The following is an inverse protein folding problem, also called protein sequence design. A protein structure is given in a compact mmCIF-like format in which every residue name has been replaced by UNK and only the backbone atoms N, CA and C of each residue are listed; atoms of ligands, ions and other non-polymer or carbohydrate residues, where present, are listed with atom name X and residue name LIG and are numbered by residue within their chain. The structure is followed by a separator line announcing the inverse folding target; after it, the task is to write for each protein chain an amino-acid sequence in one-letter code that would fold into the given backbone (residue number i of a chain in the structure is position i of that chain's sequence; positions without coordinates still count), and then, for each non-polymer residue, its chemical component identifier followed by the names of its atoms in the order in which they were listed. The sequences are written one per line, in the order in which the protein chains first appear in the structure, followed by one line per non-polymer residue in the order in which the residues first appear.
data_IF_777650643548
#
_entry.id   IF_777650643548
#
_cell.length_a   1.000
_cell.length_b   1.000
_cell.length_c   1.000
_cell.angle_alpha   90.00
_cell.angle_beta   90.00
_cell.angle_gamma   90.00
#
_symmetry.space_group_name_H-M   'P 1'
#
loop_
_entity.id
_entity.type
_entity.pdbx_description
1 polymer ?
#
# COMPACT_ATOMS: atom_id res chain seq x y z
N UNK A 1 31.12 -17.80 17.71
CA UNK A 1 30.59 -16.46 17.81
C UNK A 1 31.14 -15.00 17.27
N UNK A 2 32.13 -14.58 17.36
CA UNK A 2 32.80 -13.52 16.29
C UNK A 2 32.64 -13.64 14.89
N UNK A 3 33.35 -15.06 14.59
CA UNK A 3 33.27 -15.54 13.30
C UNK A 3 31.86 -15.63 12.07
N UNK A 4 30.84 -15.47 13.29
CA UNK A 4 29.05 -15.70 12.99
C UNK A 4 29.01 -14.12 12.61
N UNK A 5 29.35 -13.15 13.58
CA UNK A 5 29.03 -11.81 13.68
C UNK A 5 29.58 -11.35 12.77
N UNK A 6 30.95 -10.97 12.49
CA UNK A 6 31.56 -11.03 10.99
C UNK A 6 31.14 -11.29 10.22
N UNK A 7 31.00 -12.94 9.63
CA UNK A 7 29.70 -13.39 8.39
C UNK A 7 28.26 -12.04 8.09
N UNK A 8 27.72 -12.44 9.26
CA UNK A 8 26.57 -11.35 8.98
C UNK A 8 26.79 -10.06 8.91
N UNK A 9 27.24 -9.73 9.23
CA UNK A 9 27.77 -8.28 9.52
C UNK A 9 28.62 -7.79 7.50
N UNK A 10 29.50 -8.82 6.96
CA UNK A 10 29.58 -8.79 5.64
C UNK A 10 28.64 -8.82 4.65
N UNK A 11 27.79 -9.92 5.06
CA UNK A 11 26.55 -10.14 4.36
C UNK A 11 25.62 -8.99 4.15
N UNK A 12 25.45 -8.17 4.93
CA UNK A 12 24.65 -6.70 5.27
C UNK A 12 25.14 -5.93 4.28
N UNK A 13 26.38 -5.05 4.67
CA UNK A 13 27.08 -4.84 3.76
C UNK A 13 27.06 -5.10 2.08
N UNK A 14 26.97 -6.25 1.88
CA UNK A 14 26.58 -6.77 0.14
C UNK A 14 25.39 -6.51 -0.06
N UNK A 15 24.11 -6.57 0.56
CA UNK A 15 22.79 -5.81 0.29
C UNK A 15 22.97 -4.06 0.18
N UNK A 16 23.70 -3.53 0.45
CA UNK A 16 23.34 -1.75 0.30
C UNK A 16 23.69 -1.59 -0.72
N UNK A 17 22.51 -1.57 -1.69
CA UNK A 17 22.02 -0.95 -3.03
C UNK A 17 21.58 0.29 -2.33
N UNK A 18 22.10 1.50 -3.98
CA UNK A 18 21.30 2.83 -4.04
C UNK A 18 19.74 2.12 -4.07
N UNK A 19 19.27 3.50 -2.94
CA UNK A 19 17.65 3.35 -2.96
C UNK A 19 17.22 4.43 -3.61
N UNK A 20 15.87 3.78 -4.42
CA UNK A 20 15.31 5.21 -5.30
C UNK A 20 14.39 5.23 -4.33
N UNK A 21 13.78 6.49 -4.60
CA UNK A 21 12.62 7.51 -4.36
C UNK A 21 11.42 6.54 -4.58
N UNK A 22 10.40 6.50 -3.41
CA UNK A 22 9.44 5.53 -3.38
C UNK A 22 8.05 6.68 -3.90
N UNK A 23 7.28 6.33 -4.78
CA UNK A 23 5.87 7.14 -5.16
C UNK A 23 5.08 7.52 -3.96
N UNK A 24 4.75 5.89 -3.48
CA UNK A 24 3.71 5.68 -2.69
C UNK A 24 3.69 6.02 -1.72
N UNK A 25 2.39 6.29 -0.91
CA UNK A 25 2.44 6.68 0.60
C UNK A 25 3.10 5.52 1.80
N UNK A 26 4.13 6.08 2.36
CA UNK A 26 4.56 5.19 3.58
C UNK A 26 3.59 5.54 4.67
N UNK A 27 3.20 4.53 5.68
CA UNK A 27 2.09 4.26 6.10
C UNK A 27 3.36 3.59 7.65
N UNK A 28 3.38 4.61 8.16
CA UNK A 28 4.11 3.77 9.83
C UNK A 28 3.41 2.72 10.82
N UNK A 29 2.07 3.34 10.64
CA UNK A 29 1.51 2.43 10.97
C UNK A 29 1.01 1.20 10.14
N UNK A 30 1.23 0.67 9.28
CA UNK A 30 0.60 -0.44 8.31
C UNK A 30 0.24 -1.53 8.84
N UNK A 31 0.55 -2.29 9.96
CA UNK A 31 -0.09 -3.31 10.75
C UNK A 31 -1.45 -3.19 11.10
N UNK A 32 -2.03 -1.94 11.05
CA UNK A 32 -3.32 -1.68 11.34
C UNK A 32 -4.11 -1.35 10.11
N UNK A 33 -3.62 -1.69 8.82
CA UNK A 33 -3.95 -0.97 7.82
C UNK A 33 -3.39 -1.75 6.44
N UNK A 34 -3.63 -3.51 6.89
CA UNK A 34 -2.80 -4.22 6.01
C UNK A 34 -3.62 -4.45 4.38
N UNK A 35 -4.80 -4.11 4.83
CA UNK A 35 -5.40 -3.62 3.10
C UNK A 35 -5.00 -3.13 2.15
N UNK A 36 -4.31 -1.67 2.73
CA UNK A 36 -3.92 -0.81 1.86
C UNK A 36 -2.80 -1.87 1.17
N UNK A 37 -2.23 -2.24 1.83
CA UNK A 37 -0.96 -2.57 1.50
C UNK A 37 -0.99 -4.15 0.38
N UNK A 38 -2.00 -5.48 0.91
CA UNK A 38 -2.29 -6.60 0.30
C UNK A 38 -3.73 -6.38 0.13
N UNK A 39 -3.95 -6.74 -0.97
CA UNK A 39 -5.74 -7.03 -1.45
C UNK A 39 -6.19 -8.81 -0.20
N UNK A 40 -4.92 -9.56 -0.21
CA UNK A 40 -5.44 -10.92 0.62
C UNK A 40 -5.63 -10.88 1.78
N UNK A 41 -5.36 -9.23 2.60
CA UNK A 41 -5.62 -8.84 3.79
C UNK A 41 -6.92 -8.84 4.13
N UNK A 42 -7.77 -8.87 3.12
CA UNK A 42 -9.49 -8.66 3.21
C UNK A 42 -10.19 -9.53 3.82
N UNK A 43 -10.79 -9.24 4.70
CA UNK A 43 -11.57 -9.94 5.65
C UNK A 43 -10.92 -10.87 6.81
N UNK A 44 -9.34 -10.48 6.54
CA UNK A 44 -8.47 -11.21 7.61
C UNK A 44 -8.54 -11.13 9.32
N UNK A 45 -9.50 -10.12 10.04
CA UNK A 45 -10.22 -10.10 11.29
C UNK A 45 -11.45 -10.81 11.29
N UNK A 46 -11.77 -11.33 10.36
CA UNK A 46 -13.11 -12.53 10.64
C UNK A 46 -14.33 -11.29 10.89
N UNK A 47 -14.83 -10.19 11.12
CA UNK A 47 -15.50 -9.49 11.56
C UNK A 47 -16.07 -8.45 10.45
N UNK A 48 -16.80 -7.86 10.07
CA UNK A 48 -17.39 -6.05 9.53
C UNK A 48 -15.73 -5.76 10.88
N UNK A 49 -14.93 -4.76 9.20
CA UNK A 49 -13.80 -4.23 10.01
C UNK A 49 -14.20 -2.72 9.23
N UNK A 50 -14.82 -1.57 9.96
CA UNK A 50 -14.16 0.13 9.12
C UNK A 50 -13.20 0.42 10.06
N UNK A 51 -12.00 0.86 9.08
CA UNK A 51 -11.44 1.63 9.62
C UNK A 51 -10.76 2.44 8.74
N UNK A 52 -10.31 3.87 9.33
CA UNK A 52 -9.53 5.17 8.91
C UNK A 52 -8.17 4.75 8.96
N UNK A 53 -7.49 5.60 8.10
CA UNK A 53 -6.31 6.53 8.43
C UNK A 53 -6.38 8.07 8.01
N UNK A 54 -5.12 8.79 8.81
CA UNK A 54 -5.00 10.02 8.13
C UNK A 54 -3.30 10.00 9.02
N UNK A 55 -2.87 10.97 7.99
CA UNK A 55 -1.28 11.23 8.62
C UNK A 55 -1.10 12.81 7.86
N UNK A 56 -0.74 13.49 8.72
CA UNK A 56 -0.14 14.67 7.92
C UNK A 56 1.41 14.77 8.93
N UNK A 57 2.36 15.10 7.69
CA UNK A 57 3.82 15.36 7.76
C UNK A 57 3.96 16.52 8.32
N UNK A 58 5.43 16.77 8.47
CA UNK A 58 6.05 18.34 8.34
C UNK A 58 4.74 19.37 8.63
N UNK A 59 4.19 19.18 9.71
CA UNK A 59 3.23 20.09 10.38
C UNK A 59 3.52 21.50 10.12
N UNK A 60 2.77 22.86 9.08
CA UNK A 60 3.63 23.95 9.33
C UNK A 60 4.15 24.15 8.15
N UNK A 61 4.83 23.26 7.33
CA UNK A 61 5.45 23.46 5.96
C UNK A 61 4.18 23.48 5.02
N UNK A 62 4.09 24.60 4.52
CA UNK A 62 3.63 24.70 2.86
C UNK A 62 3.66 23.40 1.90
N UNK A 63 2.71 22.95 1.51
CA UNK A 63 2.69 21.72 0.39
C UNK A 63 2.89 20.42 1.02
N UNK A 64 2.95 20.36 2.68
CA UNK A 64 3.75 18.90 2.88
C UNK A 64 2.75 18.14 2.56
N UNK A 65 2.68 16.95 2.98
CA UNK A 65 2.02 15.58 2.84
C UNK A 65 1.17 15.42 3.72
N UNK A 66 0.40 14.90 3.08
CA UNK A 66 -1.46 14.71 3.98
C UNK A 66 -1.88 13.24 3.02
N UNK A 67 -1.96 12.24 4.01
CA UNK A 67 -2.48 11.13 3.68
C UNK A 67 -3.86 10.39 4.21
N UNK A 68 -5.17 10.29 3.52
CA UNK A 68 -5.92 9.96 4.10
C UNK A 68 -6.69 8.31 3.64
N UNK A 69 -6.74 7.42 4.56
CA UNK A 69 -7.44 6.35 3.81
C UNK A 69 -8.64 5.43 4.48
N UNK A 70 -10.03 5.51 3.74
CA UNK A 70 -11.25 4.66 4.54
C UNK A 70 -11.28 3.13 4.06
N UNK A 71 -11.25 2.37 4.80
CA UNK A 71 -11.81 0.79 4.30
C UNK A 71 -12.93 0.46 4.90
N UNK A 72 -13.55 -0.30 4.66
CA UNK A 72 -14.34 -1.59 5.44
C UNK A 72 -14.13 -3.28 4.30
N UNK A 73 -13.91 -3.80 5.68
CA UNK A 73 -14.06 -5.33 4.83
C UNK A 73 -14.68 -6.12 6.00
N UNK A 74 -15.18 -7.53 5.21
CA UNK A 74 -15.80 -8.69 5.91
C UNK A 74 -15.45 -9.53 5.10
N UNK A 75 -15.71 -10.62 5.86
CA UNK A 75 -15.57 -12.12 5.66
C UNK A 75 -17.12 -12.34 4.64
N UNK A 76 -17.40 -13.10 4.14
CA UNK A 76 -17.92 -13.95 3.23
C UNK A 76 -18.49 -15.53 2.79
N UNK A 77 -19.04 -16.11 2.16
CA UNK A 77 -19.22 -18.21 2.20
C UNK A 77 -18.27 -18.10 2.86
N UNK A 78 -19.13 -18.46 3.88
CA UNK A 78 -18.78 -19.32 5.24
C UNK A 78 -17.52 -19.15 5.88
N UNK A 79 -16.58 -17.42 5.69
CA UNK A 79 -15.41 -17.35 5.61
C UNK A 79 -13.91 -17.83 5.01
N UNK A 80 -14.75 -18.09 3.97
CA UNK A 80 -13.75 -18.62 2.24
C UNK A 80 -13.30 -17.66 1.65
N UNK A 81 -14.02 -16.53 1.73
CA UNK A 81 -13.99 -15.09 0.97
C UNK A 81 -14.06 -14.19 2.20
N UNK A 82 -12.97 -13.08 1.45
CA UNK A 82 -12.59 -11.86 2.13
C UNK A 82 -12.89 -11.04 1.03
N UNK A 83 -13.86 -9.55 1.05
CA UNK A 83 -14.10 -8.66 0.68
C UNK A 83 -14.15 -7.09 1.31
N UNK A 84 -13.11 -6.62 0.24
CA UNK A 84 -13.30 -4.97 0.94
C UNK A 84 -13.47 -4.09 -0.22
N UNK A 85 -14.09 -2.87 0.25
CA UNK A 85 -13.85 -1.48 -0.47
C UNK A 85 -12.67 -0.54 0.62
N UNK A 86 -11.86 0.16 -0.55
CA UNK A 86 -10.87 1.02 0.39
C UNK A 86 -11.15 2.27 -0.68
N UNK A 87 -10.34 3.35 -0.06
CA UNK A 87 -11.00 4.73 -0.70
C UNK A 87 -9.91 5.10 0.20
N UNK A 88 -9.05 6.07 -1.04
CA UNK A 88 -7.43 6.51 -0.06
C UNK A 88 -7.10 8.06 -0.96
N UNK A 89 -6.90 8.90 0.17
CA UNK A 89 -6.57 10.22 -0.56
C UNK A 89 -5.00 10.56 -0.07
N UNK A 90 -4.38 10.92 -1.08
CA UNK A 90 -2.96 11.49 -0.71
C UNK A 90 -2.39 12.74 -1.70
N UNK A 91 -2.33 13.95 -1.29
CA UNK A 91 -2.04 15.04 -1.41
C UNK A 91 -0.24 15.28 -1.21
N UNK A 92 0.77 15.43 -1.80
CA UNK A 92 2.07 15.75 -1.68
C UNK A 92 2.68 17.03 -3.35
N UNK A 93 2.34 17.95 -1.73
CA UNK A 93 3.08 19.32 -2.74
C UNK A 93 1.50 19.78 -3.58
N UNK A 94 2.05 19.68 -4.67
CA UNK A 94 1.30 20.09 -5.78
C UNK A 94 0.50 18.83 -6.60
N UNK A 95 1.11 17.56 -6.05
CA UNK A 95 0.55 16.16 -6.55
C UNK A 95 -0.96 15.79 -5.87
N UNK A 96 -1.45 14.91 -6.06
CA UNK A 96 -2.82 14.64 -5.61
C UNK A 96 -3.23 13.41 -6.17
N UNK A 97 -3.28 12.28 -5.26
CA UNK A 97 -3.56 10.98 -5.98
C UNK A 97 -5.15 10.60 -5.11
N UNK A 98 -6.45 9.90 -5.74
CA UNK A 98 -7.26 9.75 -5.10
C UNK A 98 -7.52 8.73 -5.76
N UNK A 99 -7.31 7.29 -4.78
CA UNK A 99 -7.87 6.07 -5.45
C UNK A 99 -8.91 5.36 -4.87
N UNK A 100 -9.80 4.40 -5.37
CA UNK A 100 -11.05 3.10 -4.97
C UNK A 100 -10.92 1.87 -5.72
N UNK A 101 -10.62 1.21 -4.53
CA UNK A 101 -10.17 -0.33 -4.87
C UNK A 101 -11.22 -1.43 -4.50
N UNK A 102 -11.73 -2.12 -4.71
CA UNK A 102 -12.48 -3.16 -4.52
C UNK A 102 -11.58 -4.12 -4.42
N UNK A 103 -11.43 -5.31 -3.36
CA UNK A 103 -10.49 -5.70 -3.01
C UNK A 103 -11.25 -7.71 -2.90
N UNK A 104 -10.75 -8.44 -3.20
CA UNK A 104 -11.49 -10.04 -2.89
C UNK A 104 -10.28 -10.84 -2.28
N UNK A 105 -10.37 -12.11 -1.58
CA UNK A 105 -9.42 -12.68 -1.32
C UNK A 105 -9.90 -13.78 -1.04
N UNK A 106 -9.38 -15.11 -1.68
CA UNK A 106 -9.50 -16.38 -1.15
C UNK A 106 -8.70 -16.92 -0.43
N UNK A 107 -9.89 -17.08 0.64
CA UNK A 107 -9.21 -17.91 2.23
C UNK A 107 -8.96 -19.74 2.39
N UNK A 108 -7.75 -20.02 1.90
CA UNK A 108 -7.62 -21.37 2.12
C UNK A 108 -7.58 -21.34 3.75
N UNK A 109 -8.19 -22.71 4.01
CA UNK A 109 -7.83 -23.05 5.50
C UNK A 109 -6.83 -24.35 5.39
N UNK A 110 -5.76 -23.80 6.04
CA UNK A 110 -4.17 -25.18 6.11
C UNK A 110 -4.34 -26.02 6.95
N UNK A 111 -5.76 -25.94 8.18
CA UNK A 111 -5.23 -27.06 8.85
C UNK A 111 -7.10 -26.66 9.92
N UNK A 112 -6.88 -27.94 10.08
CA UNK A 112 -8.58 -28.55 10.57
C UNK A 112 -9.46 -27.53 11.83
N UNK A 113 -8.53 -26.86 13.00
CA UNK A 113 -9.10 -25.65 13.95
C UNK A 113 -9.68 -24.20 13.30
N UNK A 114 -8.65 -24.46 12.13
CA UNK A 114 -8.75 -23.15 11.58
C UNK A 114 -7.68 -22.01 11.75
N UNK A 115 -7.25 -22.16 12.83
CA UNK A 115 -5.87 -21.42 13.43
C UNK A 115 -4.76 -21.28 12.01
N UNK A 116 -4.09 -21.39 10.83
CA UNK A 116 -3.79 -21.62 9.45
C UNK A 116 -4.00 -20.91 8.36
N UNK A 117 -4.33 -20.14 8.12
CA UNK A 117 -4.76 -19.76 6.64
C UNK A 117 -3.84 -18.80 5.78
N UNK A 118 -4.29 -19.53 4.71
CA UNK A 118 -3.39 -18.59 3.39
C UNK A 118 -4.04 -17.51 2.94
N UNK A 119 -4.66 -16.69 2.30
CA UNK A 119 -5.33 -15.96 1.46
C UNK A 119 -4.60 -15.59 -0.17
N UNK A 120 -5.17 -15.69 -0.87
CA UNK A 120 -4.70 -15.54 -2.16
C UNK A 120 -5.75 -13.90 -2.82
N UNK A 121 -5.17 -12.84 -3.00
CA UNK A 121 -6.28 -11.72 -2.71
C UNK A 121 -5.77 -10.68 -4.27
N UNK A 122 -7.00 -10.36 -4.92
CA UNK A 122 -6.78 -9.73 -5.99
C UNK A 122 -7.64 -8.06 -5.84
N UNK A 123 -7.16 -7.26 -6.53
CA UNK A 123 -8.31 -6.00 -6.17
C UNK A 123 -8.35 -5.21 -7.32
N UNK A 124 -9.24 -4.38 -7.44
CA UNK A 124 -9.51 -3.77 -9.03
C UNK A 124 -9.94 -2.36 -8.63
N UNK A 125 -9.60 -1.75 -9.70
CA UNK A 125 -9.92 -0.31 -8.87
C UNK A 125 -9.50 0.51 -10.27
N UNK A 126 -9.71 1.68 -9.17
CA UNK A 126 -9.32 3.43 -10.20
C UNK A 126 -8.58 4.39 -9.59
N UNK A 127 -7.38 4.77 -10.45
CA UNK A 127 -6.58 6.57 -9.63
C UNK A 127 -7.04 7.43 -10.35
N UNK A 128 -7.53 8.70 -9.27
CA UNK A 128 -7.43 9.69 -10.18
C UNK A 128 -6.00 10.82 -9.90
N UNK A 129 -5.33 10.96 -11.06
CA UNK A 129 -4.17 11.52 -10.54
C UNK A 129 -4.33 12.90 -10.87
N UNK A 130 -3.49 13.50 -10.30
CA UNK A 130 -4.02 15.52 -10.48
C UNK A 130 -2.48 16.25 -9.98
N UNK A 131 -2.38 17.24 -10.85
CA UNK A 131 -0.88 18.53 -10.37
C UNK A 131 -1.63 19.39 -10.59
N UNK A 132 -1.59 20.36 -9.44
CA UNK A 132 -1.80 21.86 -9.67
C UNK A 132 -0.61 22.40 -10.22
N UNK A 133 -0.31 22.76 -11.13
CA UNK A 133 0.44 23.71 -11.46
C UNK A 133 0.97 25.15 -10.99
N UNK A 134 -0.46 25.39 -10.01
CA UNK A 134 -0.82 26.88 -9.35
C UNK A 134 0.36 27.21 -8.30
N UNK A 135 0.48 25.95 -7.59
CA UNK A 135 1.41 25.66 -6.43
C UNK A 135 2.97 25.03 -7.38
N UNK A 136 3.20 25.33 -8.43
CA UNK A 136 5.06 24.94 -8.86
C UNK A 136 4.93 26.15 -8.97
N UNK A 137 6.64 26.60 -7.98
CA UNK A 137 7.23 27.83 -8.33
C UNK A 137 8.44 27.25 -8.89
N UNK A 138 9.14 26.69 -9.81
CA UNK A 138 10.30 26.78 -10.69
C UNK A 138 11.29 27.71 -10.40
N UNK A 139 12.48 27.50 -10.17
CA UNK A 139 13.77 28.61 -10.17
C UNK A 139 13.98 28.91 -11.77
N UNK A 140 13.74 27.35 -12.85
CA UNK A 140 13.47 27.80 -14.47
C UNK A 140 12.16 27.13 -14.99
N UNK A 141 11.51 28.10 -15.53
CA UNK A 141 10.07 27.77 -16.18
C UNK A 141 10.19 27.08 -17.56
N UNK A 142 9.46 26.01 -17.68
CA UNK A 142 9.98 25.24 -18.72
C UNK A 142 8.90 25.48 -19.60
N UNK A 143 8.98 25.90 -21.49
CA UNK A 143 7.76 25.82 -21.84
C UNK A 143 6.27 24.57 -21.38
N UNK A 144 5.43 24.83 -21.53
CA UNK A 144 4.42 23.96 -21.10
C UNK A 144 3.74 23.38 -19.82
N UNK A 145 4.70 24.06 -18.67
CA UNK A 145 4.57 23.73 -17.35
C UNK A 145 2.73 23.97 -17.10
N UNK A 146 2.25 23.14 -16.51
CA UNK A 146 1.00 23.09 -15.83
C UNK A 146 0.50 24.24 -15.82
N UNK A 147 -0.56 25.09 -16.71
CA UNK A 147 -1.46 25.76 -15.61
C UNK A 147 -2.90 26.03 -14.73
N UNK A 148 -2.97 25.77 -13.35
CA UNK A 148 -3.60 25.28 -12.88
C UNK A 148 -4.01 23.71 -12.62
N UNK A 149 -5.01 22.98 -12.09
CA UNK A 149 -5.17 21.65 -11.86
C UNK A 149 -5.55 21.10 -13.22
N UNK A 150 -4.49 19.80 -13.46
CA UNK A 150 -4.60 19.00 -14.47
C UNK A 150 -5.15 17.61 -13.85
N UNK A 151 -6.06 16.55 -14.30
CA UNK A 151 -6.49 15.24 -14.02
C UNK A 151 -6.25 14.21 -14.66
N UNK A 152 -6.34 13.25 -14.32
CA UNK A 152 -7.05 11.85 -15.49
C UNK A 152 -7.08 10.68 -14.58
N UNK A 153 -8.32 9.73 -15.12
CA UNK A 153 -8.08 8.74 -14.14
C UNK A 153 -7.84 7.87 -15.55
N UNK A 154 -7.14 6.88 -14.38
CA UNK A 154 -6.52 5.42 -14.45
C UNK A 154 -6.99 4.21 -14.21
N UNK A 155 -7.27 3.11 -15.08
CA UNK A 155 -7.96 1.77 -14.07
C UNK A 155 -6.65 1.62 -13.80
N UNK A 156 -6.93 0.61 -12.84
CA UNK A 156 -5.50 -0.14 -12.04
C UNK A 156 -6.11 -1.39 -10.94
N UNK A 157 -5.08 -2.05 -11.07
CA UNK A 157 -5.47 -3.76 -10.18
C UNK A 157 -4.29 -3.81 -9.52
N UNK A 158 -4.06 -4.73 -8.77
CA UNK A 158 -3.23 -5.51 -7.48
C UNK A 158 -3.36 -6.60 -7.42
N UNK A 159 -2.39 -7.47 -6.84
CA UNK A 159 -2.42 -8.99 -6.31
C UNK A 159 -1.75 -8.84 -5.08
N UNK A 160 -1.67 -10.10 -4.29
CA UNK A 160 -1.14 -10.44 -3.44
C UNK A 160 -1.52 -12.24 -2.82
N UNK A 161 -0.63 -12.25 -1.48
CA UNK A 161 -0.72 -13.33 -0.90
C UNK A 161 -0.43 -12.76 0.39
N UNK A 162 -1.16 -13.60 1.54
CA UNK A 162 -1.09 -13.37 2.70
C UNK A 162 -1.31 -14.79 3.63
N UNK A 163 -0.26 -15.18 4.01
CA UNK A 163 -0.70 -16.10 5.38
C UNK A 163 -0.47 -15.81 6.75
N UNK A 164 -1.29 -16.34 7.42
CA UNK A 164 -1.23 -16.38 8.78
C UNK A 164 -1.56 -17.04 10.21
N UNK A 165 -1.27 -17.15 10.81
CA UNK A 165 -1.60 -17.84 11.72
C UNK A 165 -1.80 -17.21 13.75
N UNK A 166 -1.97 -17.74 14.54
CA UNK A 166 -2.04 -16.79 15.63
C UNK A 166 -0.45 -16.41 16.36
N UNK A 167 0.62 -17.13 15.87
CA UNK A 167 1.89 -16.73 16.01
C UNK A 167 2.21 -15.56 15.09
N UNK A 168 2.13 -15.96 13.73
CA UNK A 168 3.20 -15.24 12.56
C UNK A 168 2.11 -15.28 11.69
N UNK A 169 2.57 -13.97 10.61
CA UNK A 169 2.49 -13.68 9.24
C UNK A 169 3.37 -13.32 8.62
N UNK A 170 3.16 -13.37 7.52
CA UNK A 170 4.19 -13.12 6.36
C UNK A 170 3.09 -12.94 5.12
N UNK A 171 3.28 -11.58 4.32
CA UNK A 171 2.68 -11.82 2.81
C UNK A 171 3.33 -10.99 2.19
N UNK A 172 2.97 -10.83 0.96
CA UNK A 172 3.71 -10.04 -0.23
C UNK A 172 2.64 -10.09 -1.34
N UNK A 173 2.83 -8.38 -1.87
CA UNK A 173 1.68 -8.26 -2.89
C UNK A 173 2.29 -6.79 -3.56
N UNK A 174 1.99 -6.92 -4.84
CA UNK A 174 2.13 -5.71 -5.95
C UNK A 174 0.57 -5.27 -6.04
N UNK A 175 1.15 -3.86 -6.61
CA UNK A 175 -0.10 -2.87 -6.75
C UNK A 175 0.31 -2.08 -8.02
N UNK A 176 -0.30 -1.31 -8.68
CA UNK A 176 -0.18 -0.51 -9.63
C UNK A 176 0.09 -1.19 -11.05
N UNK A 177 -0.65 -2.21 -11.29
CA UNK A 177 -0.30 -3.57 -11.99
C UNK A 177 -0.49 -3.39 -13.29
N UNK A 178 -1.36 -1.97 -13.50
CA UNK A 178 -2.34 -1.51 -15.20
C UNK A 178 -1.88 -0.43 -14.82
N UNK A 179 -2.20 0.16 -14.11
CA UNK A 179 -1.50 1.97 -14.96
C UNK A 179 -0.44 2.40 -14.87
N UNK A 180 0.30 1.78 -15.12
CA UNK A 180 1.87 1.74 -15.74
C UNK A 180 1.60 1.61 -17.14
N UNK A 181 0.90 0.97 -17.59
CA UNK A 181 0.92 0.73 -19.14
C UNK A 181 -0.28 1.54 -19.80
N UNK A 182 -1.01 2.68 -19.07
CA UNK A 182 -1.79 3.64 -18.97
C UNK A 182 -0.98 4.56 -19.81
N UNK A 183 -1.15 5.15 -21.03
CA UNK A 183 -0.09 6.33 -22.32
C UNK A 183 -1.13 7.44 -21.56
N UNK A 184 -0.23 8.40 -20.76
CA UNK A 184 -0.54 9.37 -20.07
C UNK A 184 -0.30 10.64 -20.81
N UNK A 185 0.04 10.66 -21.98
CA UNK A 185 0.82 11.84 -23.16
C UNK A 185 0.08 12.71 -23.12
N UNK A 186 -0.60 12.95 -22.88
CA UNK A 186 -1.62 14.16 -23.00
C UNK A 186 -1.54 15.26 -21.69
N UNK A 187 -0.94 14.84 -20.95
CA UNK A 187 -0.62 15.64 -19.55
C UNK A 187 0.87 15.19 -19.07
N UNK A 188 1.81 15.58 -19.56
CA UNK A 188 3.61 15.37 -19.48
C UNK A 188 4.02 15.36 -17.93
N UNK A 189 3.18 15.98 -17.18
CA UNK A 189 3.54 16.73 -15.94
C UNK A 189 2.69 15.69 -14.90
N UNK A 190 1.46 15.06 -15.12
CA UNK A 190 1.18 13.69 -14.15
C UNK A 190 2.57 12.64 -14.22
N UNK A 191 2.32 12.21 -12.72
CA UNK A 191 3.34 11.36 -12.86
C UNK A 191 3.05 9.85 -12.63
N UNK A 192 3.49 8.83 -13.53
CA UNK A 192 2.56 7.76 -14.17
C UNK A 192 3.24 6.60 -12.82
N UNK A 193 2.53 6.21 -12.31
CA UNK A 193 2.31 4.97 -11.61
C UNK A 193 3.45 4.13 -11.84
N UNK A 194 3.97 3.60 -10.75
CA UNK A 194 4.98 2.76 -11.36
C UNK A 194 4.06 1.23 -10.19
N UNK A 195 4.90 0.06 -10.67
CA UNK A 195 4.49 -1.44 -9.87
C UNK A 195 5.41 -0.71 -8.90
N UNK A 196 4.29 -1.32 -7.49
CA UNK A 196 4.50 -0.86 -5.79
C UNK A 196 4.51 -2.56 -5.25
N UNK A 197 6.03 -3.05 -5.15
CA UNK A 197 6.17 -4.20 -4.55
C UNK A 197 6.30 -4.41 -3.28
N UNK A 198 5.40 -5.34 -1.82
CA UNK A 198 5.77 -4.84 -0.79
C UNK A 198 5.66 -6.81 -0.04
N UNK A 199 6.88 -6.50 0.81
CA UNK A 199 6.88 -7.61 1.84
C UNK A 199 6.65 -7.30 3.03
N UNK A 200 5.60 -8.39 3.99
CA UNK A 200 5.33 -8.08 5.36
C UNK A 200 5.55 -9.23 5.81
N UNK A 201 5.84 -9.26 7.17
CA UNK A 201 6.22 -10.65 7.97
C UNK A 201 5.73 -9.77 9.15
N UNK A 202 5.49 -10.90 10.19
CA UNK A 202 5.72 -10.17 12.16
C UNK A 202 5.25 -11.28 12.48
N UNK A 203 5.28 -11.59 13.58
CA UNK A 203 5.66 -12.44 15.22
C UNK A 203 5.22 -12.33 16.28
N UNK A 204 3.86 -12.87 16.78
CA UNK A 204 3.84 -12.21 18.20
C UNK A 204 4.42 -13.56 19.30
N UNK A 205 4.86 -12.38 20.39
CA UNK A 205 5.52 -13.45 21.32
C UNK A 205 5.02 -13.24 22.60
N UNK A 206 4.35 -14.10 23.37
CA UNK A 206 3.61 -13.50 24.49
C UNK A 206 4.99 -13.19 24.99
N UNK A 207 4.30 -12.02 26.19
CA UNK A 207 5.43 -11.67 27.19
C UNK A 207 5.34 -12.20 28.51
N UNK A 208 4.28 -13.02 28.91
CA UNK A 208 3.72 -13.33 30.36
C UNK A 208 2.84 -14.23 29.62
N UNK A 209 2.76 -15.27 30.91
CA UNK A 209 1.65 -16.27 30.68
C UNK A 209 0.24 -16.46 30.91
N UNK A 210 0.78 -15.37 32.00
CA UNK A 210 -0.72 -14.84 32.86
C UNK A 210 -1.27 -14.19 32.76
N UNK A 211 -1.54 -13.27 31.93
CA UNK A 211 -2.36 -11.99 31.41
C UNK A 211 -2.69 -12.23 30.15
#
# INVERSE_FOLDING_TARGET
MKKLLLLVGCSILWFAKPVFAQQDAQYSQYMFNGIYINPAYAGYKEVLNVHSFYRSQWTGITGAPKSMSLAVDAIANSGNVGLALQVSSDKLGAQTNLAVYGNYAYRIRLNDDGSSRLALGLGVGMAQLGIDGSLLNPNDPEPFQPVGVQSTIVPDARAGVHFANDKFYAGFSADNLIATYINIDRYAFIPQPKPHYYLTAGALFPVNEDF
#
